data_IF_698668102442
#
_entry.id   IF_698668102442
#
_cell.length_a   1.000
_cell.length_b   1.000
_cell.length_c   1.000
_cell.angle_alpha   90.00
_cell.angle_beta   90.00
_cell.angle_gamma   90.00
#
_symmetry.space_group_name_H-M   'P 1'
#
loop_
_entity.id
_entity.type
_entity.pdbx_description
1 polymer ?
#
# COMPACT_ATOMS: atom_id res chain seq x y z
N UNK A 1 -66.89 46.48 37.32
CA UNK A 1 -66.07 45.58 37.58
C UNK A 1 -65.80 44.95 36.31
N UNK A 2 -66.43 44.95 35.70
CA UNK A 2 -66.09 43.78 34.24
C UNK A 2 -65.19 44.47 33.77
N UNK A 3 -64.97 45.26 33.27
CA UNK A 3 -63.62 46.13 32.67
C UNK A 3 -62.46 46.47 33.17
N UNK A 4 -61.98 46.05 34.25
CA UNK A 4 -60.71 45.76 34.49
C UNK A 4 -60.02 44.31 34.57
N UNK A 5 -60.94 43.22 34.70
CA UNK A 5 -60.67 42.19 33.98
C UNK A 5 -60.30 42.29 32.65
N UNK A 6 -60.91 42.45 31.99
CA UNK A 6 -60.53 42.41 30.10
C UNK A 6 -59.19 42.82 30.15
N UNK A 7 -59.00 43.98 30.61
CA UNK A 7 -57.40 44.80 30.71
C UNK A 7 -56.21 44.06 31.21
N UNK A 8 -56.89 43.33 32.47
CA UNK A 8 -55.92 42.10 33.14
C UNK A 8 -54.86 41.09 32.27
N UNK A 9 -56.73 40.56 31.50
CA UNK A 9 -56.38 38.93 30.44
C UNK A 9 -55.69 39.47 29.14
N UNK A 10 -56.10 40.81 29.03
CA UNK A 10 -55.33 41.39 27.61
C UNK A 10 -53.75 41.65 27.97
N UNK A 11 -53.50 42.39 29.22
CA UNK A 11 -51.99 42.26 29.76
C UNK A 11 -50.90 40.59 29.62
N UNK A 12 -52.36 39.31 30.23
CA UNK A 12 -51.46 38.57 30.37
C UNK A 12 -51.09 37.78 29.14
N UNK A 13 -52.02 37.53 28.22
CA UNK A 13 -52.19 37.37 27.01
C UNK A 13 -50.66 38.06 26.13
N UNK A 14 -50.77 38.90 26.82
CA UNK A 14 -49.63 40.26 25.73
C UNK A 14 -47.75 39.48 26.28
N UNK A 15 -47.94 39.37 27.62
CA UNK A 15 -47.16 38.54 28.64
C UNK A 15 -46.80 37.53 27.97
N UNK A 16 -48.00 36.60 27.81
CA UNK A 16 -47.79 35.33 27.40
C UNK A 16 -46.90 35.38 26.07
N UNK A 17 -47.50 36.40 25.28
CA UNK A 17 -47.16 36.07 23.93
C UNK A 17 -45.23 36.39 23.56
N UNK A 18 -45.01 37.60 24.10
CA UNK A 18 -43.87 38.14 24.31
C UNK A 18 -43.30 36.99 24.69
N UNK A 19 -43.29 36.38 25.94
CA UNK A 19 -42.40 34.77 26.60
C UNK A 19 -41.82 33.81 25.44
N UNK A 20 -42.99 33.55 24.55
CA UNK A 20 -43.29 32.63 23.44
C UNK A 20 -42.27 32.86 22.21
N UNK A 21 -42.57 34.28 22.18
CA UNK A 21 -41.96 34.79 20.79
C UNK A 21 -40.06 35.14 21.21
N UNK A 22 -39.67 35.23 22.19
CA UNK A 22 -38.05 35.32 22.25
C UNK A 22 -37.32 34.20 22.50
N UNK A 23 -37.67 32.87 22.66
CA UNK A 23 -36.71 31.62 22.55
C UNK A 23 -36.92 31.21 20.77
N UNK A 24 -37.80 31.33 20.18
CA UNK A 24 -37.90 30.95 18.80
C UNK A 24 -37.24 31.35 18.14
N UNK A 25 -37.16 33.17 18.31
CA UNK A 25 -36.55 33.79 16.87
C UNK A 25 -34.37 33.81 17.72
N UNK A 26 -34.54 33.16 18.75
CA UNK A 26 -32.94 32.71 19.95
C UNK A 26 -32.57 31.45 18.83
N UNK A 27 -33.71 30.75 17.92
CA UNK A 27 -33.14 29.53 17.51
C UNK A 27 -32.81 29.59 16.14
N UNK A 28 -33.99 30.40 15.23
CA UNK A 28 -33.73 31.17 13.90
C UNK A 28 -32.64 31.79 13.88
N UNK A 29 -31.84 32.42 14.74
CA UNK A 29 -30.71 33.25 14.84
C UNK A 29 -29.49 32.10 15.00
N UNK A 30 -29.56 31.05 15.04
CA UNK A 30 -28.19 30.59 14.64
C UNK A 30 -27.35 30.56 13.90
N UNK A 31 -26.53 31.69 14.73
CA UNK A 31 -25.06 32.00 13.66
C UNK A 31 -24.57 31.28 12.67
N UNK A 32 -25.08 32.02 11.50
CA UNK A 32 -24.70 30.94 9.91
C UNK A 32 -23.18 30.24 10.05
N UNK A 33 -23.45 28.89 10.21
CA UNK A 33 -22.14 28.03 10.40
C UNK A 33 -21.13 28.45 9.25
N UNK A 34 -20.16 28.73 9.76
CA UNK A 34 -19.09 29.11 8.57
C UNK A 34 -18.80 27.90 8.29
N UNK A 35 -19.19 27.82 6.98
CA UNK A 35 -19.18 26.42 6.19
C UNK A 35 -17.61 26.09 5.62
N UNK A 36 -16.85 27.54 5.18
CA UNK A 36 -15.23 27.71 5.01
C UNK A 36 -14.75 27.21 6.18
N UNK A 37 -14.51 28.10 7.54
CA UNK A 37 -14.18 27.70 8.81
C UNK A 37 -13.95 26.37 9.12
N UNK A 38 -15.10 25.38 9.01
CA UNK A 38 -15.53 24.16 9.23
C UNK A 38 -14.84 23.03 7.86
N UNK A 39 -14.61 23.52 6.59
CA UNK A 39 -13.88 23.06 5.85
C UNK A 39 -12.75 23.15 5.78
N UNK A 40 -12.09 24.52 6.46
CA UNK A 40 -10.76 24.91 6.96
C UNK A 40 -10.14 23.75 8.34
N UNK A 41 -11.07 23.56 8.85
CA UNK A 41 -10.85 22.71 10.08
C UNK A 41 -10.44 21.64 9.80
N UNK A 42 -11.11 20.81 8.67
CA UNK A 42 -11.22 19.36 8.41
C UNK A 42 -9.70 19.09 7.55
N UNK A 43 -9.69 20.73 6.16
CA UNK A 43 -7.97 20.08 5.57
C UNK A 43 -7.48 20.34 6.54
N UNK A 44 -7.40 20.84 6.97
CA UNK A 44 -6.19 20.99 8.57
C UNK A 44 -6.35 20.03 9.70
N UNK A 45 -7.12 19.20 9.64
CA UNK A 45 -7.39 17.53 10.69
C UNK A 45 -6.80 16.58 9.68
N UNK A 46 -6.75 16.75 8.67
CA UNK A 46 -6.63 15.70 7.59
C UNK A 46 -4.81 14.74 7.17
N UNK A 47 -3.95 15.99 8.12
CA UNK A 47 -2.87 16.18 8.02
C UNK A 47 -2.35 14.70 8.49
N UNK A 48 -2.31 13.86 8.35
CA UNK A 48 -2.00 12.34 8.33
C UNK A 48 -0.28 12.28 8.61
N UNK A 49 0.31 13.71 7.97
CA UNK A 49 1.59 13.85 7.90
C UNK A 49 2.17 14.15 9.25
N UNK A 50 1.28 15.19 10.53
CA UNK A 50 1.89 15.26 11.71
C UNK A 50 1.97 14.06 12.80
N UNK A 51 1.75 13.10 12.49
CA UNK A 51 1.73 11.86 13.38
C UNK A 51 2.39 10.66 13.33
N UNK A 52 3.49 10.88 12.08
CA UNK A 52 5.03 10.23 12.11
C UNK A 52 6.26 11.54 12.27
N UNK A 53 6.91 10.31 13.13
CA UNK A 53 8.11 11.22 13.47
C UNK A 53 9.34 11.57 12.21
N UNK A 54 9.58 12.74 12.71
CA UNK A 54 10.52 14.00 12.24
C UNK A 54 11.47 12.93 10.85
N UNK A 55 11.75 12.09 11.21
CA UNK A 55 12.72 10.68 10.32
C UNK A 55 11.99 10.38 9.74
N UNK A 56 10.71 9.65 9.67
CA UNK A 56 10.02 8.91 8.28
C UNK A 56 9.31 10.67 7.52
N UNK A 57 9.20 11.26 7.48
CA UNK A 57 8.86 12.38 7.17
C UNK A 57 9.72 12.56 6.20
N UNK A 58 11.12 12.59 6.91
CA UNK A 58 12.45 12.89 5.53
C UNK A 58 12.78 12.12 5.13
N UNK A 59 12.55 10.75 4.95
CA UNK A 59 12.13 9.42 4.22
C UNK A 59 11.79 9.30 3.52
N UNK A 60 9.98 9.60 3.17
CA UNK A 60 8.98 9.84 2.48
C UNK A 60 9.29 10.43 1.52
N UNK A 61 9.77 12.34 1.99
CA UNK A 61 10.09 13.38 1.06
C UNK A 61 10.79 13.13 -0.05
N UNK A 62 12.11 12.24 0.63
CA UNK A 62 13.31 12.17 -0.40
C UNK A 62 12.57 10.95 -1.16
N UNK A 63 12.30 9.85 -1.00
CA UNK A 63 11.42 9.53 -1.69
C UNK A 63 10.25 9.86 -2.81
N UNK A 64 9.53 10.78 -2.42
CA UNK A 64 8.45 11.41 -3.35
C UNK A 64 9.73 12.44 -4.56
N UNK A 65 10.71 12.87 -3.90
CA UNK A 65 11.75 13.44 -4.54
C UNK A 65 12.80 12.94 -5.66
N UNK A 66 13.07 11.39 -5.10
CA UNK A 66 13.46 10.38 -6.20
C UNK A 66 12.48 9.62 -7.02
N UNK A 67 11.22 9.66 -7.01
CA UNK A 67 10.51 9.46 -7.36
C UNK A 67 10.28 10.53 -8.75
N UNK A 68 9.94 11.32 -8.24
CA UNK A 68 10.04 12.71 -9.19
C UNK A 68 10.92 13.05 -10.51
N UNK A 69 12.39 12.24 -9.82
CA UNK A 69 13.18 12.36 -10.58
C UNK A 69 13.51 11.43 -11.43
N UNK A 70 12.34 10.51 -11.92
CA UNK A 70 12.62 9.26 -12.41
C UNK A 70 11.67 9.40 -13.54
N UNK A 71 12.00 9.61 -15.36
CA UNK A 71 11.39 10.13 -16.32
C UNK A 71 10.10 8.90 -16.70
N UNK A 72 10.50 7.72 -15.78
CA UNK A 72 9.23 7.14 -16.36
C UNK A 72 8.19 6.33 -14.62
N UNK A 73 8.25 6.93 -13.87
CA UNK A 73 8.12 6.59 -12.04
C UNK A 73 6.56 7.62 -12.45
N UNK A 74 5.62 6.17 -11.97
CA UNK A 74 4.38 6.67 -10.97
C UNK A 74 3.05 7.94 -11.96
N UNK A 75 3.66 8.71 -12.82
CA UNK A 75 2.52 9.80 -14.21
C UNK A 75 1.73 9.30 -15.14
N UNK A 76 2.83 8.27 -15.48
CA UNK A 76 2.03 7.49 -17.30
C UNK A 76 0.84 6.63 -16.96
N UNK A 77 -0.21 7.15 -16.70
CA UNK A 77 -1.55 6.44 -16.91
C UNK A 77 -1.39 5.58 -17.73
N UNK A 78 -0.18 5.10 -18.91
CA UNK A 78 -0.40 3.92 -19.82
C UNK A 78 0.78 2.57 -19.88
N UNK A 79 1.36 2.89 -19.05
CA UNK A 79 3.39 1.85 -18.90
C UNK A 79 2.52 0.61 -18.19
N UNK A 80 2.92 -0.29 -18.84
CA UNK A 80 1.93 -1.23 -17.52
C UNK A 80 3.95 -1.90 -16.74
N UNK A 81 3.32 -2.32 -15.41
CA UNK A 81 4.33 -2.50 -14.47
C UNK A 81 4.73 -4.29 -14.39
N UNK A 82 6.10 -4.63 -14.25
CA UNK A 82 6.26 -6.22 -13.87
C UNK A 82 6.83 -5.94 -12.45
N UNK A 83 6.55 -7.08 -11.55
CA UNK A 83 6.72 -7.33 -10.79
C UNK A 83 7.50 -9.31 -10.29
N UNK A 84 8.58 -9.25 -9.71
CA UNK A 84 8.97 -10.51 -9.64
C UNK A 84 8.36 -10.66 -8.08
N UNK A 85 7.88 -12.06 -8.18
CA UNK A 85 7.65 -12.36 -6.74
C UNK A 85 8.59 -13.65 -6.50
N UNK A 86 8.72 -13.56 -5.44
CA UNK A 86 9.63 -15.31 -4.37
C UNK A 86 8.99 -15.79 -3.62
N UNK A 87 8.54 -17.18 -3.63
CA UNK A 87 7.87 -17.53 -2.76
C UNK A 87 8.81 -17.78 -1.19
N UNK A 88 7.86 -17.62 -0.27
CA UNK A 88 9.28 -18.73 1.04
C UNK A 88 9.39 -19.94 0.15
N UNK A 89 10.34 -21.09 0.77
CA UNK A 89 10.60 -22.03 0.65
C UNK A 89 10.22 -22.98 1.13
N UNK A 90 9.00 -22.67 2.38
CA UNK A 90 8.02 -24.06 2.82
C UNK A 90 6.61 -23.55 2.15
N UNK A 91 6.10 -22.77 1.70
CA UNK A 91 4.96 -22.16 1.02
C UNK A 91 4.21 -23.42 -0.11
N UNK A 92 4.73 -23.77 -1.05
CA UNK A 92 4.43 -24.65 -2.14
C UNK A 92 4.39 -26.26 -1.27
N UNK A 93 5.58 -27.00 -0.52
CA UNK A 93 5.26 -28.03 0.41
C UNK A 93 3.93 -27.65 1.08
N UNK A 94 3.86 -26.53 1.79
CA UNK A 94 2.96 -26.18 3.05
C UNK A 94 1.28 -26.45 2.08
N UNK A 95 1.44 -25.87 0.93
CA UNK A 95 -0.22 -25.87 -0.25
C UNK A 95 -0.29 -27.12 -0.70
N UNK A 96 0.76 -27.82 -1.24
CA UNK A 96 0.73 -29.26 -1.63
C UNK A 96 0.32 -29.97 -0.25
N UNK A 97 0.41 -29.58 1.07
CA UNK A 97 0.12 -30.73 2.12
C UNK A 97 -1.52 -30.68 2.58
N UNK A 98 -1.74 -28.83 2.35
CA UNK A 98 -3.22 -28.53 2.48
C UNK A 98 -3.99 -29.06 1.44
N UNK A 99 -4.00 -29.22 0.37
CA UNK A 99 -4.60 -29.71 -0.86
C UNK A 99 -3.82 -30.26 -1.90
N UNK A 100 -4.27 -31.79 -1.71
CA UNK A 100 -3.09 -32.92 -2.23
C UNK A 100 -3.66 -33.03 -3.58
N UNK A 101 -4.83 -32.46 -3.98
CA UNK A 101 -5.62 -33.07 -5.38
C UNK A 101 -5.02 -31.91 -6.15
N UNK A 102 -4.48 -30.91 -5.61
CA UNK A 102 -4.02 -30.10 -7.25
C UNK A 102 -2.85 -29.79 -7.74
N UNK A 103 -2.65 -30.32 -8.96
CA UNK A 103 -1.76 -31.29 -9.36
C UNK A 103 -0.48 -29.65 -9.28
N UNK A 104 -0.52 -28.78 -9.65
CA UNK A 104 0.08 -27.28 -9.68
C UNK A 104 -0.43 -25.98 -8.74
N UNK A 105 0.79 -26.34 -7.85
CA UNK A 105 0.29 -25.45 -6.21
C UNK A 105 1.00 -23.98 -7.01
N UNK A 106 1.86 -23.81 -7.78
CA UNK A 106 2.11 -22.66 -7.84
C UNK A 106 1.12 -21.43 -8.64
N UNK A 107 0.89 -22.59 -9.86
CA UNK A 107 -0.52 -22.31 -10.88
C UNK A 107 -2.07 -21.65 -9.69
N UNK A 108 -2.27 -23.02 -9.24
CA UNK A 108 -3.07 -22.68 -8.24
C UNK A 108 -3.35 -21.40 -7.46
N UNK A 109 -2.05 -20.88 -7.24
CA UNK A 109 -1.67 -19.66 -6.08
C UNK A 109 -1.75 -18.17 -6.71
N UNK A 110 -1.43 -18.39 -8.43
CA UNK A 110 -1.50 -17.54 -8.86
C UNK A 110 -2.97 -16.91 -9.39
N UNK A 111 -3.64 -18.11 -10.11
CA UNK A 111 -5.49 -17.78 -10.37
C UNK A 111 -5.99 -17.84 -9.28
N UNK A 112 -5.92 -18.18 -8.17
CA UNK A 112 -6.21 -17.92 -6.51
C UNK A 112 -6.09 -16.08 -6.21
N UNK A 113 -5.03 -15.78 -6.48
CA UNK A 113 -4.65 -14.06 -6.64
C UNK A 113 -5.21 -13.02 -7.53
N UNK A 114 -4.92 -13.75 -8.97
CA UNK A 114 -5.63 -13.43 -10.00
C UNK A 114 -7.49 -12.76 -9.33
N UNK A 115 -8.06 -13.99 -8.91
CA UNK A 115 -9.35 -13.58 -8.74
C UNK A 115 -9.65 -12.90 -7.29
N UNK A 116 -8.36 -12.72 -6.56
CA UNK A 116 -8.98 -11.97 -5.36
C UNK A 116 -8.54 -10.04 -5.88
N UNK A 117 -7.59 -10.24 -6.89
CA UNK A 117 -6.91 -8.78 -7.59
C UNK A 117 -8.60 -8.15 -8.45
N UNK A 118 -8.36 -9.22 -9.21
CA UNK A 118 -10.06 -9.36 -10.29
C UNK A 118 -11.25 -8.33 -9.36
N UNK A 119 -11.39 -8.90 -8.21
CA UNK A 119 -12.38 -8.31 -7.54
C UNK A 119 -12.50 -6.94 -6.76
N UNK A 120 -11.14 -7.06 -6.88
CA UNK A 120 -10.58 -5.83 -6.20
C UNK A 120 -10.55 -4.64 -7.16
N UNK A 121 -10.90 -4.76 -8.29
CA UNK A 121 -11.05 -4.14 -9.77
C UNK A 121 -9.43 -3.92 -10.38
N UNK A 122 -8.27 -4.59 -9.62
CA UNK A 122 -7.31 -4.50 -10.33
C UNK A 122 -6.78 -6.04 -11.40
N UNK A 123 -6.46 -5.59 -12.42
CA UNK A 123 -6.08 -6.84 -13.77
C UNK A 123 -5.02 -6.64 -13.59
N UNK A 124 -4.13 -7.93 -13.23
CA UNK A 124 -3.16 -8.24 -13.35
C UNK A 124 -2.80 -9.78 -14.13
N UNK A 125 -1.90 -9.88 -14.68
CA UNK A 125 -1.18 -10.90 -15.47
C UNK A 125 -0.34 -11.83 -14.61
N UNK A 126 -0.51 -12.89 -14.45
CA UNK A 126 0.39 -13.54 -13.56
C UNK A 126 1.16 -14.64 -15.05
N UNK A 127 2.61 -14.92 -14.56
CA UNK A 127 3.39 -15.44 -15.67
C UNK A 127 4.31 -16.31 -14.46
N UNK A 128 4.41 -17.70 -15.00
CA UNK A 128 5.31 -18.81 -14.17
C UNK A 128 6.43 -18.98 -15.13
N UNK A 129 7.62 -19.19 -13.87
CA UNK A 129 8.72 -19.25 -14.67
C UNK A 129 9.40 -21.25 -14.65
N UNK A 130 8.72 -21.12 -15.58
CA UNK A 130 9.58 -22.74 -15.89
C UNK A 130 10.46 -23.55 -15.45
N UNK A 131 11.49 -22.51 -15.26
CA UNK A 131 12.99 -22.83 -14.71
C UNK A 131 13.05 -23.13 -13.24
N UNK A 132 11.98 -22.38 -12.58
CA UNK A 132 11.79 -21.61 -11.41
C UNK A 132 10.50 -21.81 -10.63
N UNK A 133 10.11 -22.59 -10.25
CA UNK A 133 8.75 -22.78 -9.32
C UNK A 133 8.81 -21.66 -8.31
N UNK A 134 9.31 -21.20 -7.73
CA UNK A 134 9.57 -20.71 -6.65
C UNK A 134 9.31 -18.97 -6.74
N UNK A 135 9.60 -18.89 -8.52
CA UNK A 135 9.26 -17.41 -8.98
C UNK A 135 7.73 -17.24 -9.51
N UNK A 136 7.30 -16.21 -9.70
CA UNK A 136 6.71 -15.76 -10.19
C UNK A 136 6.35 -14.12 -10.60
N UNK A 137 5.97 -14.32 -11.86
CA UNK A 137 6.48 -12.64 -12.46
C UNK A 137 4.80 -11.67 -12.54
N UNK A 138 4.69 -10.80 -12.29
CA UNK A 138 3.23 -10.44 -12.06
C UNK A 138 3.27 -9.16 -12.95
N UNK A 139 2.62 -8.99 -13.99
CA UNK A 139 2.32 -7.71 -14.61
C UNK A 139 0.86 -7.25 -14.42
N UNK A 140 1.31 -5.82 -14.07
CA UNK A 140 -0.07 -4.62 -14.03
C UNK A 140 -0.25 -3.79 -15.09
N UNK A 141 -1.53 -3.95 -15.89
CA UNK A 141 -1.52 -2.88 -16.86
C UNK A 141 -1.52 -1.55 -16.70
N UNK A 142 -2.11 -1.32 -15.50
CA UNK A 142 -1.96 0.18 -14.95
C UNK A 142 -1.55 0.35 -13.83
N UNK A 143 -0.08 1.12 -14.00
CA UNK A 143 0.96 1.67 -13.05
C UNK A 143 0.77 2.16 -12.36
N UNK A 144 -0.45 2.85 -12.13
CA UNK A 144 -0.59 3.57 -10.86
C UNK A 144 -0.98 2.43 -9.88
N UNK A 145 -1.94 1.47 -9.96
CA UNK A 145 -2.56 0.68 -9.47
C UNK A 145 -0.80 -0.30 -8.95
N UNK A 146 0.28 -0.37 -9.55
CA UNK A 146 1.35 -1.21 -8.89
C UNK A 146 1.73 -0.85 -7.28
N UNK A 147 1.54 0.13 -6.77
CA UNK A 147 2.15 0.26 -5.17
C UNK A 147 0.72 -0.73 -4.82
N UNK A 148 -0.77 -0.27 -4.71
CA UNK A 148 -1.46 -1.53 -4.38
C UNK A 148 -1.60 -2.58 -4.72
N UNK A 149 -0.98 -3.14 -5.64
CA UNK A 149 -0.74 -4.67 -6.10
C UNK A 149 0.76 -5.05 -4.98
N UNK A 150 1.76 -4.27 -5.18
CA UNK A 150 2.99 -4.37 -3.66
C UNK A 150 2.03 -4.80 -2.71
N UNK A 151 1.43 -3.68 -1.95
CA UNK A 151 0.84 -4.02 -0.69
C UNK A 151 0.05 -5.16 -0.36
N UNK A 152 -0.99 -5.37 -1.73
CA UNK A 152 -1.46 -6.73 -1.55
C UNK A 152 -0.03 -8.16 -1.25
N UNK A 153 0.14 -7.96 -2.36
CA UNK A 153 1.55 -9.28 -2.59
C UNK A 153 1.90 -9.60 -1.50
N UNK A 154 2.83 -8.36 -0.74
CA UNK A 154 3.99 -8.52 0.39
C UNK A 154 3.05 -8.96 1.64
N UNK A 155 1.59 -8.85 1.85
CA UNK A 155 1.08 -9.23 2.92
C UNK A 155 0.15 -10.88 2.92
N UNK A 156 1.10 -11.72 1.41
CA UNK A 156 0.62 -13.07 1.39
C UNK A 156 1.31 -13.84 2.41
N UNK A 157 0.77 -14.43 2.93
CA UNK A 157 1.63 -15.40 3.71
C UNK A 157 3.02 -16.48 3.28
N UNK A 158 2.42 -16.31 1.78
CA UNK A 158 3.34 -17.49 0.71
C UNK A 158 4.79 -16.85 0.18
N UNK A 159 4.42 -15.29 0.23
CA UNK A 159 5.48 -14.42 -0.52
C UNK A 159 6.35 -14.03 0.40
N UNK A 160 8.07 -14.39 0.07
CA UNK A 160 8.89 -14.17 0.90
C UNK A 160 9.70 -12.43 0.25
N UNK A 161 9.71 -12.03 -0.61
CA UNK A 161 9.88 -11.07 -1.62
C UNK A 161 9.34 -10.37 -2.74
N UNK A 162 9.25 -9.42 -2.82
CA UNK A 162 8.36 -8.84 -4.14
C UNK A 162 9.48 -7.95 -4.87
N UNK A 163 10.21 -8.23 -5.82
CA UNK A 163 11.40 -7.24 -6.19
C UNK A 163 10.18 -6.05 -7.27
N UNK A 164 10.42 -5.07 -7.33
CA UNK A 164 9.42 -3.83 -7.84
C UNK A 164 10.19 -2.54 -8.19
N UNK A 165 10.83 -2.41 -9.17
CA UNK A 165 11.22 -1.36 -9.63
C UNK A 165 13.11 -1.18 -9.05
N UNK A 166 13.38 -2.26 -9.07
CA UNK A 166 14.98 -2.26 -8.54
C UNK A 166 14.82 -2.43 -6.89
N UNK A 167 13.59 -2.26 -6.24
CA UNK A 167 13.64 -2.09 -4.59
C UNK A 167 12.78 -3.62 -4.66
N UNK A 168 13.33 -3.97 -3.12
CA UNK A 168 12.77 -5.35 -2.76
C UNK A 168 12.09 -5.21 -1.24
N UNK A 169 10.72 -5.84 -1.55
CA UNK A 169 9.77 -5.68 -0.45
C UNK A 169 9.61 -6.47 0.45
N UNK A 170 9.66 -6.39 1.31
CA UNK A 170 8.87 -7.29 2.57
C UNK A 170 8.10 -7.68 3.23
N UNK A 171 7.74 -8.69 3.73
CA UNK A 171 6.34 -9.00 4.38
C UNK A 171 6.44 -8.26 6.09
N UNK A 172 5.86 -7.86 6.10
CA UNK A 172 5.56 -7.09 7.39
C UNK A 172 5.94 -7.71 8.94
N UNK A 173 6.88 -7.69 9.66
CA UNK A 173 7.77 -8.08 10.86
C UNK A 173 8.93 -9.13 10.25
N UNK A 174 9.60 -9.00 9.05
CA UNK A 174 10.26 -9.17 8.48
C UNK A 174 11.57 -8.63 8.89
N UNK A 175 12.94 -8.72 9.51
CA UNK A 175 14.11 -7.78 9.73
C UNK A 175 14.43 -7.83 8.16
N UNK A 176 14.08 -6.45 7.65
CA UNK A 176 15.03 -6.19 6.50
C UNK A 176 16.38 -5.92 6.13
N UNK A 177 17.18 -5.79 7.31
CA UNK A 177 18.44 -5.48 8.20
C UNK A 177 19.10 -6.73 7.91
N UNK A 178 18.58 -7.85 8.30
CA UNK A 178 19.70 -8.91 8.34
C UNK A 178 18.98 -9.87 7.11
N UNK A 179 17.80 -9.64 6.42
CA UNK A 179 17.63 -10.16 4.89
C UNK A 179 18.94 -9.52 4.12
N UNK A 180 19.36 -8.15 3.89
CA UNK A 180 20.13 -7.52 2.88
C UNK A 180 21.27 -7.99 3.00
N UNK A 181 21.31 -8.10 4.41
CA UNK A 181 22.84 -8.41 5.04
C UNK A 181 23.45 -9.85 4.50
N UNK A 182 21.98 -11.09 4.80
CA UNK A 182 22.12 -12.21 3.87
C UNK A 182 22.35 -12.25 2.26
N UNK A 183 21.53 -11.35 1.88
CA UNK A 183 21.44 -11.08 0.50
C UNK A 183 23.04 -11.04 -0.06
N UNK A 184 23.66 -10.00 0.54
CA UNK A 184 25.07 -9.49 0.14
C UNK A 184 26.11 -10.20 0.44
N UNK A 185 25.81 -10.82 1.57
CA UNK A 185 26.88 -11.88 1.94
C UNK A 185 26.73 -13.21 0.78
N UNK A 186 25.41 -13.57 0.41
CA UNK A 186 25.40 -14.75 -0.46
C UNK A 186 25.68 -13.93 -2.00
N UNK A 187 25.68 -12.66 -2.51
CA UNK A 187 26.36 -12.57 -3.65
C UNK A 187 27.77 -12.17 -3.48
N UNK A 188 27.89 -11.61 -2.45
CA UNK A 188 29.86 -11.59 -1.91
C UNK A 188 30.57 -12.97 -2.60
N UNK A 189 29.67 -14.36 -1.91
CA UNK A 189 30.47 -15.64 -1.79
C UNK A 189 29.84 -15.94 -3.05
N UNK A 190 29.22 -15.32 -3.69
CA UNK A 190 28.90 -16.26 -5.46
C UNK A 190 30.03 -15.38 -6.62
N UNK A 191 29.97 -14.25 -6.35
CA UNK A 191 31.00 -13.30 -6.85
C UNK A 191 32.68 -14.13 -6.55
N UNK A 192 32.68 -14.27 -5.42
CA UNK A 192 34.04 -14.92 -5.03
C UNK A 192 34.22 -16.59 -5.83
N UNK A 193 33.00 -17.21 -5.98
CA UNK A 193 33.25 -18.44 -6.75
C UNK A 193 33.50 -18.65 -8.25
N UNK A 194 33.08 -17.09 -8.63
CA UNK A 194 33.31 -17.05 -9.96
C UNK A 194 34.64 -16.68 -10.65
N UNK A 195 35.13 -15.87 -9.39
CA UNK A 195 36.23 -15.41 -9.70
C UNK A 195 37.34 -16.83 -9.50
N UNK A 196 37.09 -17.54 -8.42
CA UNK A 196 37.66 -19.01 -8.71
C UNK A 196 37.78 -19.79 -9.45
N UNK A 197 36.48 -20.11 -10.24
CA UNK A 197 36.24 -20.82 -11.21
C UNK A 197 37.21 -20.08 -12.66
N UNK A 198 37.12 -18.74 -12.85
CA UNK A 198 38.07 -18.21 -14.28
C UNK A 198 39.24 -18.53 -13.86
N UNK A 199 39.79 -18.58 -12.35
CA UNK A 199 41.34 -18.63 -11.93
C UNK A 199 41.45 -20.03 -12.28
N UNK A 200 40.86 -21.18 -12.16
CA UNK A 200 40.88 -22.52 -12.49
C UNK A 200 40.90 -22.48 -14.04
N UNK A 201 40.34 -22.26 -14.79
CA UNK A 201 39.87 -22.05 -16.36
C UNK A 201 41.44 -21.27 -16.77
N UNK A 202 41.49 -20.26 -16.46
CA UNK A 202 42.95 -19.52 -17.10
C UNK A 202 44.21 -20.44 -16.74
N UNK A 203 44.37 -20.85 -15.24
CA UNK A 203 45.37 -22.16 -14.95
C UNK A 203 45.43 -23.60 -15.78
N UNK A 204 44.18 -23.79 -16.30
CA UNK A 204 44.20 -25.06 -17.08
C UNK A 204 44.54 -24.87 -18.73
N UNK A 205 44.02 -23.76 -18.80
CA UNK A 205 44.54 -23.32 -20.51
C UNK A 205 45.95 -23.15 -20.90
N UNK A 206 46.54 -22.48 -19.70
CA UNK A 206 47.90 -22.33 -19.69
C UNK A 206 48.48 -23.60 -19.55
N UNK A 207 48.40 -24.34 -18.51
CA UNK A 207 49.12 -25.90 -19.00
C UNK A 207 48.79 -26.89 -20.67
N UNK A 208 47.82 -26.31 -21.17
CA UNK A 208 47.17 -27.37 -22.58
C UNK A 208 48.30 -26.82 -23.83
N UNK A 209 49.13 -25.57 -23.91
CA UNK A 209 49.93 -24.35 -24.28
C UNK A 209 51.28 -25.10 -24.31
N UNK A 210 52.06 -25.75 -23.59
CA UNK A 210 53.21 -26.19 -22.66
C UNK A 210 53.00 -27.55 -23.22
#
# INVERSE_FOLDING_TARGET
MKRSVWISIALLLVVLASSLVWPAAAWLNSKDIDYEAVEKAWETGDMDEELKPEVDLMHKRRQTEERQKRPNFVGDVGIPQTMLILFKDSALPDFVRLYPEIPDPTHAIAEMWKSMLFNGGIEAEFFELNEAPDKLLVKVQRGWLAEDLVDFLVNQEQVKEVLWDYETYYPPGTDEAAMEKEKERLRQEAIAKEKLKQKKKKKKAAKTEL
#
